data_IF_416426179228
#
_entry.id   IF_416426179228
#
_cell.length_a   1.000
_cell.length_b   1.000
_cell.length_c   1.000
_cell.angle_alpha   90.00
_cell.angle_beta   90.00
_cell.angle_gamma   90.00
#
_symmetry.space_group_name_H-M   'P 1'
#
loop_
_entity.id
_entity.type
_entity.pdbx_description
1 polymer ?
#
# COMPACT_ATOMS: atom_id res chain seq x y z
N UNK A 1 -12.19 12.36 18.17
CA UNK A 1 -13.51 11.41 18.40
C UNK A 1 -13.38 10.06 18.21
N UNK A 2 -13.32 9.21 19.26
CA UNK A 2 -13.16 7.62 18.81
C UNK A 2 -14.47 7.61 17.74
N UNK A 3 -14.30 6.87 16.57
CA UNK A 3 -15.83 6.46 15.81
C UNK A 3 -15.45 4.91 16.83
N UNK A 4 -16.78 4.34 15.91
CA UNK A 4 -17.06 3.06 16.14
C UNK A 4 -15.81 2.09 15.71
N UNK A 5 -15.50 0.65 16.55
CA UNK A 5 -14.32 0.03 15.59
C UNK A 5 -13.00 0.48 15.93
N UNK A 6 -12.68 1.84 16.21
CA UNK A 6 -11.51 2.64 16.30
C UNK A 6 -10.75 3.17 17.46
N UNK A 7 -9.68 2.94 18.14
CA UNK A 7 -9.25 3.52 19.15
C UNK A 7 -8.31 4.27 18.65
N UNK A 8 -7.71 5.49 18.83
CA UNK A 8 -6.52 6.32 18.54
C UNK A 8 -6.67 7.03 20.20
N UNK A 9 -5.02 6.90 20.05
CA UNK A 9 -4.29 7.63 21.21
C UNK A 9 -2.87 7.64 21.71
N UNK A 10 -2.35 8.01 23.15
CA UNK A 10 -0.85 7.79 22.75
C UNK A 10 -0.29 7.00 23.83
N UNK A 11 0.47 6.55 23.68
CA UNK A 11 1.40 5.56 25.35
C UNK A 11 2.59 6.37 25.13
N UNK A 12 3.26 7.36 26.51
CA UNK A 12 4.31 7.73 26.15
C UNK A 12 4.96 8.27 25.54
N UNK A 13 3.50 9.57 24.64
CA UNK A 13 3.95 10.55 23.61
C UNK A 13 3.63 9.57 22.19
N UNK A 14 4.08 8.47 22.18
CA UNK A 14 4.02 7.63 20.97
C UNK A 14 2.88 7.32 20.47
N UNK A 15 2.30 8.20 19.35
CA UNK A 15 0.99 7.43 19.00
C UNK A 15 0.62 5.90 18.65
N UNK A 16 -0.68 5.63 19.34
CA UNK A 16 -0.64 4.72 19.11
C UNK A 16 -2.27 4.18 18.46
N UNK A 17 -2.69 3.37 17.41
CA UNK A 17 -3.76 3.10 16.83
C UNK A 17 -4.23 1.57 16.45
N UNK A 18 -5.44 1.18 17.33
CA UNK A 18 -6.29 0.43 17.12
C UNK A 18 -7.43 0.33 15.72
N UNK A 19 -7.35 -0.65 14.66
CA UNK A 19 -8.71 -0.52 14.32
C UNK A 19 -9.26 -1.98 13.89
N UNK A 20 -10.34 -2.37 14.01
CA UNK A 20 -11.14 -2.97 13.04
C UNK A 20 -11.68 -3.20 11.93
N UNK A 21 -11.01 -3.69 11.30
CA UNK A 21 -11.03 -3.36 9.91
C UNK A 21 -11.70 -4.96 9.37
N UNK A 22 -12.26 -4.81 8.12
CA UNK A 22 -13.60 -6.47 7.80
C UNK A 22 -12.48 -7.16 7.20
N UNK A 23 -11.57 -6.77 6.68
CA UNK A 23 -10.94 -7.76 5.75
C UNK A 23 -10.11 -8.83 6.15
N UNK A 24 -10.30 -9.84 5.87
CA UNK A 24 -9.46 -11.29 6.33
C UNK A 24 -7.94 -10.83 5.71
N UNK A 25 -7.00 -11.41 6.76
CA UNK A 25 -5.58 -11.77 5.97
C UNK A 25 -5.53 -12.86 5.13
N UNK A 26 -4.25 -12.14 4.13
CA UNK A 26 -4.36 -13.13 2.95
C UNK A 26 -3.43 -14.22 3.29
N UNK A 27 -2.55 -14.38 4.42
CA UNK A 27 -1.97 -15.12 5.10
C UNK A 27 -1.74 -15.22 6.26
N UNK A 28 -1.53 -15.84 7.11
CA UNK A 28 -1.56 -16.55 8.71
C UNK A 28 -0.16 -15.47 8.76
N UNK A 29 -1.08 -14.32 9.85
CA UNK A 29 0.42 -13.05 10.77
C UNK A 29 1.74 -14.12 10.94
N UNK A 30 2.73 -13.69 10.89
CA UNK A 30 4.21 -14.06 11.17
C UNK A 30 4.05 -13.57 13.42
N UNK A 31 4.73 -14.63 13.62
CA UNK A 31 4.64 -14.53 15.34
C UNK A 31 5.60 -13.54 15.63
N UNK A 32 6.26 -12.86 15.55
CA UNK A 32 7.35 -11.92 16.41
C UNK A 32 7.53 -11.44 17.71
N UNK A 33 8.06 -12.45 18.32
CA UNK A 33 7.80 -12.58 19.95
C UNK A 33 6.49 -11.99 19.98
N UNK A 34 6.17 -11.18 20.83
CA UNK A 34 4.40 -11.00 21.39
C UNK A 34 3.74 -10.29 20.78
N UNK A 35 3.92 -10.25 19.23
CA UNK A 35 3.49 -9.81 18.13
C UNK A 35 3.16 -10.16 17.12
N UNK A 36 1.70 -10.19 16.65
CA UNK A 36 1.61 -10.85 15.56
C UNK A 36 1.63 -9.69 14.20
N UNK A 37 2.47 -9.95 13.50
CA UNK A 37 2.94 -9.10 12.34
C UNK A 37 2.22 -9.68 10.86
N UNK A 38 1.91 -8.73 9.92
CA UNK A 38 1.11 -8.53 8.56
C UNK A 38 2.15 -9.55 7.77
N UNK A 39 1.92 -10.25 7.15
CA UNK A 39 3.05 -10.85 5.60
C UNK A 39 2.69 -9.54 4.64
N UNK A 40 4.25 -9.55 4.06
CA UNK A 40 4.14 -9.28 3.03
C UNK A 40 3.25 -8.84 1.91
N UNK A 41 2.41 -9.81 1.43
CA UNK A 41 1.54 -9.68 0.67
C UNK A 41 0.57 -8.95 1.16
N UNK A 42 0.02 -8.96 2.78
CA UNK A 42 -0.83 -8.05 3.07
C UNK A 42 -0.71 -6.96 3.09
N UNK A 43 1.15 -6.06 3.59
CA UNK A 43 1.19 -5.00 3.80
C UNK A 43 1.43 -4.50 2.34
N UNK A 44 1.32 -5.20 1.03
CA UNK A 44 1.42 -4.47 -0.38
C UNK A 44 -0.32 -4.26 -0.63
N UNK A 45 -0.80 -5.38 0.08
CA UNK A 45 -2.51 -4.72 -0.40
C UNK A 45 -2.46 -3.77 0.14
N UNK A 46 -2.20 -3.38 1.65
CA UNK A 46 -2.83 -2.32 2.60
C UNK A 46 -2.32 -1.33 1.73
N UNK A 47 -1.14 -1.17 1.15
CA UNK A 47 -0.60 0.13 0.45
C UNK A 47 -0.70 0.15 -1.02
N UNK A 48 -1.20 -0.43 -1.46
CA UNK A 48 -2.39 -0.55 -2.87
C UNK A 48 -3.67 0.74 -2.40
N UNK A 49 -4.53 0.28 -1.42
CA UNK A 49 -5.72 0.58 -0.74
C UNK A 49 -5.28 1.68 -0.45
N UNK A 50 -3.81 2.30 0.70
CA UNK A 50 -3.85 3.85 0.42
C UNK A 50 -3.93 4.66 -0.35
N UNK A 51 -3.06 4.26 -1.25
CA UNK A 51 -2.45 4.69 -2.74
C UNK A 51 -4.24 5.32 -3.31
N UNK A 52 -4.96 4.11 -3.08
CA UNK A 52 -6.19 4.51 -4.11
C UNK A 52 -6.59 5.35 -3.27
N UNK A 53 -6.74 6.07 -2.41
CA UNK A 53 -7.32 6.83 -1.74
C UNK A 53 -6.63 7.94 -1.06
N UNK A 54 -5.59 8.52 -0.15
CA UNK A 54 -4.69 9.78 -0.47
C UNK A 54 -3.07 9.50 -1.07
N UNK A 55 -2.94 8.54 -1.19
CA UNK A 55 -1.17 8.29 -1.50
C UNK A 55 -0.11 8.78 -1.07
N UNK A 56 -0.25 8.61 -0.18
CA UNK A 56 1.40 9.37 0.69
C UNK A 56 2.43 8.78 -0.15
N UNK A 57 3.82 9.88 0.37
CA UNK A 57 4.70 9.88 -0.58
C UNK A 57 5.69 8.41 -0.52
N UNK A 58 5.52 8.45 1.20
CA UNK A 58 5.61 6.91 1.66
C UNK A 58 5.14 5.64 1.16
N UNK A 59 3.93 6.08 1.11
CA UNK A 59 3.54 4.33 0.70
C UNK A 59 3.88 4.02 -0.55
N UNK A 60 4.02 5.22 -1.73
CA UNK A 60 4.64 5.04 -3.09
C UNK A 60 6.13 4.27 -2.71
N UNK A 61 6.71 4.96 -1.80
CA UNK A 61 8.14 4.17 -1.68
C UNK A 61 8.43 2.90 -0.50
N UNK A 62 7.15 2.36 -0.02
CA UNK A 62 6.72 1.27 0.64
C UNK A 62 6.73 -0.03 -0.66
N UNK A 63 6.06 0.39 -1.00
CA UNK A 63 5.01 -0.49 -2.40
C UNK A 63 6.23 -0.35 -3.78
N UNK A 64 7.01 0.49 -3.83
CA UNK A 64 7.67 0.30 -4.25
C UNK A 64 9.20 -0.37 -4.16
N UNK A 65 9.76 -0.59 -3.05
CA UNK A 65 10.31 -1.59 -2.61
C UNK A 65 10.37 -2.55 -2.53
N UNK A 66 8.76 -2.81 -2.25
CA UNK A 66 7.92 -4.05 -2.07
C UNK A 66 8.26 -4.91 -3.68
N UNK A 67 8.18 -4.06 -4.67
CA UNK A 67 8.24 -4.49 -6.00
C UNK A 67 9.47 -4.72 -6.03
N UNK A 68 10.37 -4.00 -5.72
CA UNK A 68 12.04 -4.29 -5.64
C UNK A 68 12.33 -5.60 -5.02
N UNK A 69 11.90 -6.09 -3.75
CA UNK A 69 12.72 -6.83 -3.10
C UNK A 69 11.52 -8.39 -2.85
N UNK A 70 9.87 -8.17 -2.87
CA UNK A 70 9.14 -9.06 -2.94
C UNK A 70 8.32 -9.61 -4.08
N UNK A 71 7.76 -9.24 -4.67
CA UNK A 71 7.37 -9.44 -6.24
C UNK A 71 6.73 -8.45 -7.09
N UNK A 72 6.65 -8.30 -8.26
CA UNK A 72 6.41 -7.53 -8.98
C UNK A 72 4.87 -6.85 -9.06
N UNK A 73 4.79 -5.91 -9.48
CA UNK A 73 3.82 -5.14 -9.16
C UNK A 73 2.34 -5.87 -9.48
N UNK A 74 2.17 -6.32 -10.47
CA UNK A 74 0.98 -7.27 -11.15
C UNK A 74 0.96 -8.07 -10.36
N UNK A 75 1.76 -9.10 -9.70
CA UNK A 75 1.82 -9.99 -8.77
C UNK A 75 0.83 -9.22 -7.24
N UNK A 76 1.62 -8.34 -7.07
CA UNK A 76 0.67 -7.44 -5.77
C UNK A 76 -0.05 -7.05 -5.91
N UNK A 77 -1.00 -6.36 -7.09
CA UNK A 77 -2.50 -6.34 -7.89
C UNK A 77 -3.51 -7.14 -7.54
N UNK A 78 -2.56 -8.80 -8.24
CA UNK A 78 -3.35 -9.90 -7.61
C UNK A 78 -3.77 -10.10 -6.70
N UNK A 79 -3.01 -10.21 -5.80
CA UNK A 79 -2.93 -10.21 -4.33
C UNK A 79 -3.91 -9.24 -4.03
N UNK A 80 -3.97 -7.68 -4.19
CA UNK A 80 -4.96 -7.25 -3.64
C UNK A 80 -6.14 -7.54 -3.75
N UNK A 81 -6.61 -7.90 -5.33
CA UNK A 81 -7.77 -8.32 -5.65
C UNK A 81 -8.49 -9.56 -5.04
N UNK A 82 -7.24 -10.34 -4.51
CA UNK A 82 -7.43 -11.92 -3.88
C UNK A 82 -7.83 -11.44 -2.36
N UNK A 83 -7.36 -10.09 -1.47
CA UNK A 83 -7.76 -9.88 -0.28
C UNK A 83 -8.94 -8.92 -0.76
N UNK A 84 -9.60 -7.94 -0.79
CA UNK A 84 -10.63 -7.19 -1.51
C UNK A 84 -11.56 -7.71 -2.08
N UNK A 85 -11.55 -8.56 -3.24
CA UNK A 85 -12.29 -8.66 -4.07
C UNK A 85 -13.84 -9.00 -4.22
N UNK A 86 -14.40 -8.81 -2.39
CA UNK A 86 -15.92 -8.79 -2.12
C UNK A 86 -15.64 -7.51 -2.07
N UNK A 87 -15.32 -6.77 -2.03
CA UNK A 87 -15.76 -5.54 -1.57
C UNK A 87 -15.34 -3.98 -1.97
N UNK A 88 -15.64 -5.01 -3.80
CA UNK A 88 -16.02 -3.95 -5.13
C UNK A 88 -15.24 -3.02 -5.65
N UNK A 89 -14.02 -2.87 -5.16
CA UNK A 89 -12.81 -2.11 -5.23
C UNK A 89 -12.72 -1.80 -7.15
N UNK A 90 -12.75 -0.69 -7.72
CA UNK A 90 -12.71 -0.27 -9.01
C UNK A 90 -11.28 -0.78 -9.46
N UNK A 91 -10.65 -1.44 -10.54
CA UNK A 91 -9.38 -1.34 -10.68
C UNK A 91 -8.65 -0.72 -11.71
N UNK A 92 -9.59 0.24 -12.43
CA UNK A 92 -9.25 1.31 -13.24
C UNK A 92 -8.58 2.61 -12.16
N UNK A 93 -9.50 2.57 -11.39
CA UNK A 93 -9.09 3.71 -10.59
C UNK A 93 -7.82 3.38 -9.59
N UNK A 94 -7.88 2.28 -9.13
CA UNK A 94 -6.73 1.78 -8.52
C UNK A 94 -5.43 2.46 -9.39
N UNK A 95 -4.91 1.58 -10.45
CA UNK A 95 -4.36 1.53 -11.70
C UNK A 95 -3.90 3.08 -12.01
N UNK A 96 -5.20 4.02 -12.01
CA UNK A 96 -5.09 5.20 -12.16
C UNK A 96 -4.47 6.21 -10.64
N UNK A 97 -4.76 5.97 -9.73
CA UNK A 97 -4.22 6.40 -8.81
C UNK A 97 -2.68 5.74 -8.77
N UNK A 98 -1.74 4.98 -8.82
CA UNK A 98 -0.89 4.18 -9.16
C UNK A 98 0.40 5.53 -9.72
N UNK A 99 -0.24 6.41 -10.74
CA UNK A 99 0.51 7.33 -11.42
C UNK A 99 -0.39 9.14 -10.69
N UNK A 100 -1.00 8.73 -9.88
CA UNK A 100 -1.29 10.15 -9.19
C UNK A 100 -0.35 10.61 -8.24
N UNK A 101 0.81 11.31 -8.22
CA UNK A 101 1.44 11.99 -7.23
C UNK A 101 1.31 13.23 -6.42
N UNK A 102 0.06 13.90 -6.95
CA UNK A 102 -0.21 14.96 -6.48
C UNK A 102 -0.43 15.66 -4.64
N UNK A 103 -0.89 14.42 -4.00
CA UNK A 103 -0.78 14.37 -2.57
C UNK A 103 0.84 13.86 -2.35
N UNK A 104 1.05 13.12 -2.90
CA UNK A 104 2.45 12.62 -2.78
C UNK A 104 3.67 13.74 -2.92
N UNK A 105 3.65 14.33 -3.54
CA UNK A 105 4.59 15.26 -3.98
C UNK A 105 4.31 16.12 -3.00
N UNK A 106 3.47 16.57 -2.46
CA UNK A 106 3.43 17.95 -1.12
C UNK A 106 4.33 17.42 0.01
N UNK A 107 4.31 16.18 -0.05
CA UNK A 107 5.11 15.27 1.29
C UNK A 107 6.35 15.62 1.75
N UNK A 108 7.14 15.33 2.61
CA UNK A 108 8.60 15.33 2.77
C UNK A 108 9.25 13.80 2.02
N UNK A 109 10.14 13.66 1.86
CA UNK A 109 10.59 11.93 1.66
C UNK A 109 11.00 11.74 2.94
N UNK A 110 10.40 10.42 3.38
CA UNK A 110 10.94 9.80 4.60
C UNK A 110 12.87 9.54 4.47
N UNK A 111 12.88 9.58 6.22
CA UNK A 111 14.23 9.11 6.58
C UNK A 111 14.61 7.66 5.91
N UNK A 112 15.39 7.64 4.68
CA UNK A 112 15.40 6.56 4.16
C UNK A 112 16.87 5.63 4.84
N UNK A 113 17.27 4.80 4.62
CA UNK A 113 18.68 4.03 4.75
C UNK A 113 19.08 3.66 3.79
N UNK A 114 18.42 4.39 2.63
CA UNK A 114 19.16 3.79 0.95
C UNK A 114 18.90 4.97 0.42
N UNK A 115 19.75 5.55 0.00
CA UNK A 115 19.68 6.80 -1.62
C UNK A 115 18.34 6.77 -2.72
N UNK A 116 17.64 6.89 -2.05
CA UNK A 116 16.43 6.72 -2.93
C UNK A 116 15.83 8.37 -3.45
N UNK A 117 15.48 8.38 -4.89
CA UNK A 117 15.34 9.84 -5.45
C UNK A 117 13.85 9.46 -5.43
N UNK A 118 13.06 10.94 -5.33
CA UNK A 118 11.71 10.72 -5.93
C UNK A 118 10.99 10.02 -6.85
N UNK A 119 11.71 10.92 -8.05
CA UNK A 119 11.96 10.55 -9.42
C UNK A 119 11.95 9.48 -9.84
N UNK A 120 12.88 8.47 -9.10
CA UNK A 120 13.21 6.91 -9.78
C UNK A 120 11.24 6.21 -9.00
N UNK A 121 10.94 6.71 -7.72
CA UNK A 121 10.17 5.92 -7.24
C UNK A 121 8.10 6.12 -8.77
N UNK A 122 8.85 7.14 -9.01
CA UNK A 122 7.82 8.01 -10.20
C UNK A 122 7.74 7.49 -11.25
N UNK A 123 9.46 7.49 -11.92
CA UNK A 123 9.54 6.51 -13.05
C UNK A 123 8.92 5.04 -12.96
N UNK A 124 9.26 4.44 -12.10
CA UNK A 124 9.25 2.87 -11.84
C UNK A 124 7.55 3.05 -12.03
N UNK A 125 7.27 3.67 -11.38
CA UNK A 125 5.19 3.32 -11.38
C UNK A 125 4.40 3.84 -12.62
N UNK A 126 5.00 5.12 -13.47
CA UNK A 126 4.77 5.23 -14.86
C UNK A 126 4.85 4.61 -16.04
N UNK A 127 6.00 3.35 -15.33
CA UNK A 127 6.59 2.15 -16.77
C UNK A 127 5.75 1.09 -16.20
N UNK A 128 5.32 1.08 -15.23
CA UNK A 128 4.36 -0.51 -14.68
C UNK A 128 3.00 -0.32 -15.46
N UNK A 129 2.16 1.18 -15.29
CA UNK A 129 1.07 1.31 -15.69
C UNK A 129 0.60 0.48 -17.04
N UNK A 130 1.36 1.01 -18.45
CA UNK A 130 0.91 0.18 -19.71
C UNK A 130 1.09 -1.48 -19.35
N UNK A 131 1.81 -2.15 -18.51
CA UNK A 131 1.27 -3.28 -18.02
C UNK A 131 0.43 -3.73 -17.07
N UNK A 132 0.47 -2.95 -16.39
CA UNK A 132 -1.02 -3.45 -15.85
C UNK A 132 -2.40 -2.69 -16.90
N UNK A 133 -2.55 -2.23 -17.08
CA UNK A 133 -3.37 -1.57 -17.85
C UNK A 133 -3.92 -2.72 -19.02
N UNK A 134 -2.84 -3.36 -19.82
CA UNK A 134 -2.86 -4.23 -20.63
C UNK A 134 -3.55 -5.89 -20.27
N UNK A 135 -3.14 -6.16 -19.09
CA UNK A 135 -3.61 -7.18 -18.18
C UNK A 135 -4.71 -7.16 -17.39
N UNK A 136 -4.75 -6.14 -16.47
CA UNK A 136 -6.10 -6.04 -16.07
C UNK A 136 -7.31 -5.29 -16.53
N UNK A 137 -6.88 -4.55 -17.86
CA UNK A 137 -8.23 -3.77 -18.32
C UNK A 137 -8.24 -4.28 -19.49
N UNK A 138 -7.70 -5.15 -20.59
CA UNK A 138 -7.39 -5.42 -21.70
C UNK A 138 -7.41 -4.35 -22.91
N UNK A 139 -6.62 -3.80 -22.53
CA UNK A 139 -6.35 -1.84 -23.14
C UNK A 139 -4.99 -1.96 -23.98
#
# INVERSE_FOLDING_TARGET
KNAENTIIGKLDDIKISFFTLPYALLETAEKQENLAVAQLADLAAMKILAISDRGTKRDFVDLYWLCQNFKPLEELLTMFQKKFGEYDYNIYHIIKSLVYFADADTDAMPQMRVDLKWEEVKKFFIGEKEKLAKKFLGI
#
